data_IF_752304848673
#
_entry.id   IF_752304848673
#
_cell.length_a   1.000
_cell.length_b   1.000
_cell.length_c   1.000
_cell.angle_alpha   90.00
_cell.angle_beta   90.00
_cell.angle_gamma   90.00
#
_symmetry.space_group_name_H-M   'P 1'
#
loop_
_entity.id
_entity.type
_entity.pdbx_description
1 polymer ?
#
# COMPACT_ATOMS: atom_id res chain seq x y z
N UNK A 1 17.91 -10.41 1.61
CA UNK A 1 16.45 -9.01 0.48
C UNK A 1 17.04 -8.18 0.15
N UNK A 2 16.86 -7.05 0.04
CA UNK A 2 17.10 -5.49 -0.11
C UNK A 2 15.81 -4.74 -0.46
N UNK A 3 14.64 -4.06 0.53
CA UNK A 3 13.78 -3.38 0.70
C UNK A 3 13.76 -1.78 0.21
N UNK A 4 14.28 -1.11 -0.86
CA UNK A 4 14.36 -0.39 -1.29
C UNK A 4 13.26 1.15 -0.81
N UNK A 5 11.99 0.80 -0.96
CA UNK A 5 11.13 1.21 -0.47
C UNK A 5 11.33 1.81 1.67
N UNK A 6 11.80 0.71 2.06
CA UNK A 6 11.88 1.00 3.32
C UNK A 6 13.32 1.84 3.68
N UNK A 7 14.12 2.02 2.82
CA UNK A 7 15.49 2.61 2.64
C UNK A 7 15.39 3.64 2.99
N UNK A 8 14.30 4.17 1.42
CA UNK A 8 14.15 5.64 1.25
C UNK A 8 13.17 6.23 2.12
N UNK A 9 12.18 5.23 2.58
CA UNK A 9 11.30 6.05 4.20
C UNK A 9 12.27 6.59 5.19
N UNK A 10 13.26 5.27 5.43
CA UNK A 10 14.20 5.86 6.90
C UNK A 10 14.90 7.06 6.59
N UNK A 11 15.49 6.98 5.01
CA UNK A 11 15.85 8.50 5.03
C UNK A 11 14.92 9.81 4.93
N UNK A 12 13.74 9.59 4.96
CA UNK A 12 12.91 10.79 5.31
C UNK A 12 12.79 11.26 3.74
N UNK A 13 12.90 10.45 2.32
CA UNK A 13 12.78 10.47 1.19
C UNK A 13 11.12 10.54 0.66
N UNK A 14 10.51 11.51 -0.31
CA UNK A 14 9.26 10.97 -0.71
C UNK A 14 9.31 10.18 -1.51
N UNK A 15 8.17 9.50 -1.89
CA UNK A 15 8.19 8.22 -3.05
C UNK A 15 6.98 8.01 -3.36
N UNK A 16 7.24 7.43 -4.59
CA UNK A 16 6.06 7.65 -5.68
C UNK A 16 5.57 6.28 -5.89
N UNK A 17 4.57 6.00 -6.34
CA UNK A 17 4.09 4.84 -7.16
C UNK A 17 2.34 4.87 -7.29
N UNK A 18 1.89 3.38 -7.61
CA UNK A 18 1.09 3.27 -8.51
C UNK A 18 0.40 2.07 -7.67
N UNK A 19 -1.14 2.18 -7.51
CA UNK A 19 -2.42 1.20 -7.06
C UNK A 19 -2.56 0.38 -8.14
N UNK A 20 -2.53 -1.09 -8.41
CA UNK A 20 -2.54 -1.41 -9.65
C UNK A 20 -3.93 -2.59 -9.61
N UNK A 21 -4.82 -2.17 -10.16
CA UNK A 21 -5.83 -2.89 -10.20
C UNK A 21 -6.23 -3.71 -11.52
N UNK A 22 -5.32 -3.52 -12.55
CA UNK A 22 -5.60 -4.25 -13.79
C UNK A 22 -5.09 -5.18 -13.83
N UNK A 23 -5.57 -6.49 -13.93
CA UNK A 23 -4.71 -7.71 -14.15
C UNK A 23 -3.61 -7.44 -14.76
N UNK A 24 -3.11 -7.47 -16.16
CA UNK A 24 -2.15 -7.18 -17.34
C UNK A 24 -0.70 -6.80 -16.38
N UNK A 25 -0.02 -7.49 -16.50
CA UNK A 25 0.91 -7.30 -15.50
C UNK A 25 2.47 -6.23 -16.32
N UNK A 26 2.08 -5.57 -17.78
CA UNK A 26 1.99 -4.68 -18.48
C UNK A 26 2.19 -3.21 -17.69
N UNK A 27 1.09 -3.37 -16.59
CA UNK A 27 0.73 -1.82 -16.07
C UNK A 27 2.05 -2.00 -15.41
N UNK A 28 2.41 -2.52 -14.72
CA UNK A 28 3.18 -2.82 -13.81
C UNK A 28 4.76 -2.78 -14.65
N UNK A 29 5.12 -3.32 -15.38
CA UNK A 29 6.04 -3.30 -16.06
C UNK A 29 6.50 -1.60 -16.94
N UNK A 30 4.94 -0.84 -17.05
CA UNK A 30 5.44 0.46 -17.14
C UNK A 30 5.62 1.41 -16.27
N UNK A 31 4.70 1.07 -15.29
CA UNK A 31 5.38 1.66 -13.56
C UNK A 31 7.48 1.27 -13.69
N UNK A 32 7.23 0.40 -13.84
CA UNK A 32 8.84 -0.05 -13.67
C UNK A 32 9.56 0.76 -14.65
N UNK A 33 9.31 0.72 -15.80
CA UNK A 33 10.23 1.21 -16.49
C UNK A 33 10.12 2.55 -16.35
N UNK A 34 9.00 4.01 -15.82
CA UNK A 34 8.95 4.86 -15.79
C UNK A 34 9.77 5.27 -14.18
N UNK A 35 10.21 4.09 -13.45
CA UNK A 35 10.99 4.37 -12.61
C UNK A 35 10.36 5.05 -10.67
N UNK A 36 8.74 3.86 -10.74
CA UNK A 36 7.98 4.14 -9.76
C UNK A 36 8.70 3.57 -8.64
N UNK A 37 8.62 4.07 -7.38
CA UNK A 37 9.57 3.75 -5.85
C UNK A 37 8.82 2.16 -5.53
N UNK A 38 7.76 2.32 -6.10
CA UNK A 38 7.04 1.60 -5.61
C UNK A 38 5.08 1.06 -6.64
N UNK A 39 4.78 -0.25 -6.70
CA UNK A 39 3.42 -0.67 -6.69
C UNK A 39 2.52 -1.37 -5.81
N UNK A 40 1.44 -1.15 -5.50
CA UNK A 40 0.50 -1.89 -4.78
C UNK A 40 -0.89 -2.39 -5.46
N UNK A 41 -0.36 -3.65 -5.83
CA UNK A 41 -1.23 -4.83 -6.20
C UNK A 41 -2.20 -5.12 -5.34
N UNK A 42 -3.22 -4.64 -5.27
CA UNK A 42 -4.55 -4.66 -4.77
C UNK A 42 -5.49 -6.12 -5.10
N UNK A 43 -5.72 -6.50 -3.93
CA UNK A 43 -6.13 -8.33 -3.79
C UNK A 43 -7.73 -8.10 -2.58
N UNK A 44 -7.87 -6.65 -2.31
CA UNK A 44 -9.24 -6.14 -1.63
C UNK A 44 -10.10 -5.88 -2.09
N UNK A 45 -10.12 -5.36 -3.68
CA UNK A 45 -10.75 -4.36 -4.05
C UNK A 45 -10.84 -4.51 -5.50
N UNK A 46 -11.37 -5.54 -6.00
CA UNK A 46 -11.42 -5.52 -7.91
C UNK A 46 -11.38 -7.21 -7.81
N UNK A 47 -10.56 -7.72 -8.46
CA UNK A 47 -10.62 -9.41 -8.82
C UNK A 47 -8.79 -9.75 -9.13
N UNK A 48 -8.41 -9.28 -8.60
CA UNK A 48 -7.14 -9.58 -8.78
C UNK A 48 -6.82 -10.48 -7.35
N UNK A 49 -6.07 -11.94 -7.74
CA UNK A 49 -5.81 -12.66 -6.73
C UNK A 49 -4.50 -12.97 -6.51
N UNK A 50 -3.98 -14.66 -5.82
CA UNK A 50 -2.78 -14.76 -5.64
C UNK A 50 -1.94 -15.08 -6.96
N UNK A 51 -2.69 -15.44 -8.14
CA UNK A 51 -2.39 -15.98 -9.81
C UNK A 51 -1.50 -14.67 -10.20
N UNK A 52 -2.72 -13.57 -10.62
CA UNK A 52 -2.48 -12.34 -10.77
C UNK A 52 -1.45 -11.75 -9.91
N UNK A 53 -1.45 -11.77 -8.88
CA UNK A 53 -0.68 -10.88 -8.34
C UNK A 53 0.84 -11.39 -8.71
N UNK A 54 0.97 -13.29 -8.34
CA UNK A 54 2.45 -13.55 -8.84
C UNK A 54 2.95 -12.83 -10.12
N UNK A 55 2.13 -12.47 -11.12
CA UNK A 55 2.69 -12.25 -12.56
C UNK A 55 2.80 -10.67 -12.34
N UNK A 56 2.65 -10.06 -11.37
CA UNK A 56 3.13 -8.62 -11.36
C UNK A 56 4.28 -8.30 -10.40
N UNK A 57 4.23 -9.78 -9.28
CA UNK A 57 5.53 -9.60 -8.53
C UNK A 57 6.59 -10.06 -9.71
N UNK A 58 6.53 -11.07 -10.64
CA UNK A 58 7.61 -10.94 -11.60
C UNK A 58 7.92 -10.28 -12.59
N UNK A 59 7.32 -9.32 -12.79
CA UNK A 59 7.74 -8.07 -13.77
C UNK A 59 8.39 -6.63 -12.51
N UNK A 60 7.99 -6.85 -11.09
CA UNK A 60 9.08 -6.30 -10.58
C UNK A 60 10.35 -6.86 -9.80
N UNK A 61 10.62 -8.62 -10.30
CA UNK A 61 11.62 -8.73 -9.60
C UNK A 61 13.11 -8.60 -10.46
N UNK A 62 14.31 -8.04 -9.61
CA UNK A 62 15.16 -7.18 -10.30
C UNK A 62 15.57 -6.01 -10.59
N UNK A 63 13.91 -4.85 -10.61
CA UNK A 63 14.00 -4.26 -11.20
C UNK A 63 14.30 -2.53 -9.35
N UNK A 64 14.31 -1.72 -9.77
CA UNK A 64 14.39 -0.59 -8.25
C UNK A 64 12.80 -0.62 -7.89
N UNK A 65 11.82 -0.46 -8.46
CA UNK A 65 10.65 -0.93 -8.10
C UNK A 65 10.18 -1.31 -6.58
N UNK A 66 9.76 -1.31 -5.42
CA UNK A 66 9.38 -2.13 -4.48
C UNK A 66 7.86 -2.62 -4.89
N UNK A 67 7.68 -4.13 -4.79
CA UNK A 67 5.88 -4.63 -4.94
C UNK A 67 5.55 -4.61 -3.42
N UNK A 68 4.27 -4.07 -3.17
CA UNK A 68 3.39 -4.31 -1.98
C UNK A 68 2.32 -5.07 -2.41
N UNK A 69 1.59 -5.56 -1.42
CA UNK A 69 0.33 -6.52 -1.86
C UNK A 69 -0.77 -5.63 -0.71
N UNK A 70 -1.96 -5.06 -1.58
CA UNK A 70 -2.96 -5.04 -0.29
C UNK A 70 -3.48 -6.02 -0.24
N UNK A 71 -3.36 -7.09 0.82
CA UNK A 71 -4.33 -8.21 1.15
C UNK A 71 -5.69 -8.00 1.36
N UNK A 72 -6.41 -8.93 1.42
CA UNK A 72 -7.65 -8.82 1.70
C UNK A 72 -8.57 -8.76 2.70
N UNK A 73 -7.86 -9.20 3.33
CA UNK A 73 -7.91 -8.77 4.99
C UNK A 73 -6.59 -9.16 5.96
N UNK A 74 -7.13 -9.50 7.42
CA UNK A 74 -5.97 -9.51 8.72
C UNK A 74 -6.07 -11.08 8.91
N UNK A 75 -5.98 -12.06 7.60
CA UNK A 75 -5.13 -13.36 8.16
C UNK A 75 -4.32 -13.78 7.55
N UNK A 76 -3.77 -15.29 8.78
CA UNK A 76 -2.19 -15.50 8.53
C UNK A 76 -2.00 -15.86 7.08
N UNK A 77 -3.09 -16.60 6.62
CA UNK A 77 -2.80 -17.06 5.07
C UNK A 77 -2.68 -15.79 4.10
N UNK A 78 -3.44 -14.87 4.13
CA UNK A 78 -3.43 -13.91 3.50
C UNK A 78 -2.00 -13.09 3.41
N UNK A 79 -1.58 -12.69 4.45
CA UNK A 79 -0.62 -12.11 5.22
C UNK A 79 1.12 -12.94 4.35
N UNK A 80 0.94 -14.37 5.10
CA UNK A 80 2.38 -15.29 4.71
C UNK A 80 2.24 -15.51 3.85
N UNK A 81 1.14 -16.07 2.54
CA UNK A 81 1.24 -16.18 1.31
C UNK A 81 2.09 -14.49 0.07
N UNK A 82 1.66 -13.86 0.48
CA UNK A 82 1.16 -12.71 -0.55
C UNK A 82 3.28 -12.14 0.23
N UNK A 83 3.53 -12.39 1.26
CA UNK A 83 5.43 -12.53 1.58
C UNK A 83 6.14 -13.45 0.74
N UNK A 84 5.48 -15.14 0.69
CA UNK A 84 5.92 -16.13 0.09
C UNK A 84 6.41 -15.98 -1.27
N UNK A 85 5.08 -15.29 -1.79
CA UNK A 85 5.28 -15.02 -3.52
C UNK A 85 6.43 -13.85 -3.76
N UNK A 86 7.02 -13.45 -2.36
CA UNK A 86 8.38 -11.99 -2.69
C UNK A 86 7.90 -10.70 -2.87
N UNK A 87 6.48 -10.66 -2.18
CA UNK A 87 5.95 -9.00 -1.70
C UNK A 87 7.28 -8.24 -0.86
N UNK A 88 7.90 -7.15 -1.24
CA UNK A 88 8.38 -6.50 -0.29
C UNK A 88 7.83 -5.74 1.31
N UNK A 89 6.19 -6.02 1.00
CA UNK A 89 5.65 -5.77 2.31
C UNK A 89 3.80 -6.25 1.89
N UNK A 90 3.42 -5.76 3.08
CA UNK A 90 1.90 -5.98 2.51
C UNK A 90 1.34 -4.59 3.36
N UNK A 91 -0.29 -3.88 2.55
CA UNK A 91 -0.74 -3.20 3.31
C UNK A 91 -2.11 -3.97 3.72
N UNK A 92 -2.04 -3.69 5.03
CA UNK A 92 -3.18 -4.51 5.69
C UNK A 92 -4.42 -3.48 6.09
N UNK A 93 -5.63 -4.06 5.12
CA UNK A 93 -6.96 -2.94 5.51
C UNK A 93 -7.51 -3.42 6.74
N UNK A 94 -8.38 -2.26 6.69
CA UNK A 94 -9.46 -2.50 8.35
C UNK A 94 -8.90 -2.44 9.52
N UNK A 95 -7.04 -2.52 9.43
CA UNK A 95 -6.79 -2.11 10.69
C UNK A 95 -6.85 -1.14 12.05
N UNK A 96 -8.38 -1.55 12.59
CA UNK A 96 -9.31 -0.41 13.65
C UNK A 96 -8.17 -0.71 15.47
N UNK A 97 -7.04 -1.42 15.16
CA UNK A 97 -6.90 -1.47 16.70
C UNK A 97 -5.42 -1.60 16.45
N UNK A 98 -4.82 -1.70 17.49
CA UNK A 98 -3.04 -2.06 18.44
C UNK A 98 -3.07 -3.71 17.97
N UNK A 99 -4.29 -4.41 18.69
CA UNK A 99 -4.10 -5.36 18.72
C UNK A 99 -4.38 -6.14 17.00
N UNK A 100 -4.48 -5.33 16.04
CA UNK A 100 -4.76 -5.98 14.63
C UNK A 100 -3.67 -5.40 13.73
N UNK A 101 -2.57 -4.34 14.12
CA UNK A 101 -1.29 -4.30 13.66
C UNK A 101 -0.96 -5.35 14.38
N UNK A 102 -0.39 -5.22 15.59
CA UNK A 102 -0.03 -6.58 16.01
C UNK A 102 0.11 -7.99 15.45
N UNK A 103 -1.46 -8.52 15.18
CA UNK A 103 -1.44 -9.25 14.92
C UNK A 103 -1.15 -9.43 13.46
N UNK A 104 -1.19 -8.60 12.38
CA UNK A 104 -0.50 -8.65 10.98
C UNK A 104 0.98 -8.47 11.21
N UNK A 105 1.61 -7.94 12.14
CA UNK A 105 2.82 -7.86 12.58
C UNK A 105 3.49 -9.23 12.94
N UNK A 106 2.90 -10.15 13.48
CA UNK A 106 2.93 -11.00 13.78
C UNK A 106 3.15 -12.42 12.73
N UNK A 107 2.47 -12.96 11.93
CA UNK A 107 1.66 -13.44 10.70
C UNK A 107 2.67 -12.90 9.68
N UNK A 108 3.65 -11.81 9.79
CA UNK A 108 4.43 -11.52 8.76
C UNK A 108 5.46 -11.97 8.68
N UNK A 109 5.94 -12.44 10.08
CA UNK A 109 7.66 -12.42 11.09
C UNK A 109 7.53 -13.69 11.12
N UNK A 110 8.80 -14.06 11.34
CA UNK A 110 8.90 -15.58 11.83
C UNK A 110 9.00 -15.53 13.50
N UNK A 111 9.29 -17.18 13.86
CA UNK A 111 9.32 -17.56 15.37
C UNK A 111 10.97 -16.94 15.78
N UNK A 112 11.22 -16.41 17.15
CA UNK A 112 10.06 -16.22 18.06
C UNK A 112 9.28 -14.98 17.93
N UNK A 113 9.43 -13.83 17.09
CA UNK A 113 9.09 -12.37 16.80
C UNK A 113 7.42 -12.49 16.25
N UNK A 114 6.98 -14.12 15.77
CA UNK A 114 5.88 -13.85 14.92
C UNK A 114 5.45 -15.62 14.84
N UNK A 115 4.80 -16.03 14.06
CA UNK A 115 4.17 -16.94 13.59
C UNK A 115 4.12 -17.23 12.43
N UNK A 116 4.99 -16.55 11.27
CA UNK A 116 5.23 -17.08 9.67
C UNK A 116 5.83 -18.16 9.89
N UNK A 117 4.63 -19.19 9.08
CA UNK A 117 5.74 -20.27 8.97
C UNK A 117 6.69 -20.50 7.52
N UNK A 118 7.60 -20.91 8.10
CA UNK A 118 9.09 -21.31 6.66
C UNK A 118 8.13 -22.02 6.00
N UNK A 119 9.19 -21.63 4.60
CA UNK A 119 8.50 -22.35 3.28
C UNK A 119 10.15 -22.24 2.74
N UNK A 120 10.51 -23.16 1.75
CA UNK A 120 11.45 -23.17 -0.08
C UNK A 120 11.02 -22.56 -0.70
N UNK A 121 9.72 -21.52 -0.62
CA UNK A 121 9.58 -21.44 -1.63
C UNK A 121 9.97 -19.83 -2.81
N UNK A 122 9.22 -19.00 -3.86
CA UNK A 122 9.64 -17.92 -4.29
C UNK A 122 10.73 -16.78 -3.49
N UNK A 123 9.83 -16.23 -2.54
CA UNK A 123 10.66 -15.42 -1.83
C UNK A 123 12.31 -15.50 -1.23
N UNK A 124 12.48 -16.95 -1.09
CA UNK A 124 13.78 -17.73 -0.88
C UNK A 124 14.50 -17.96 -2.32
N UNK A 125 14.28 -18.19 -2.73
CA UNK A 125 14.49 -18.57 -4.54
C UNK A 125 14.66 -19.75 -4.49
N UNK A 126 13.46 -20.72 -4.52
CA UNK A 126 13.18 -21.98 -4.71
C UNK A 126 14.70 -22.36 -3.06
N UNK A 127 14.95 -22.13 -1.99
CA UNK A 127 16.01 -22.57 -1.16
C UNK A 127 17.53 -22.01 -1.77
N UNK A 128 17.44 -21.66 -2.72
CA UNK A 128 18.98 -21.12 -3.09
C UNK A 128 19.73 -19.59 -1.82
N UNK A 129 18.63 -18.85 -1.61
CA UNK A 129 18.60 -17.94 -0.89
C UNK A 129 18.10 -18.26 0.86
N UNK A 130 17.92 -18.97 1.24
CA UNK A 130 16.93 -19.49 2.23
C UNK A 130 17.90 -18.91 3.44
N UNK A 131 18.97 -19.21 3.99
CA UNK A 131 19.65 -18.75 5.04
C UNK A 131 19.39 -17.18 5.10
N UNK A 132 20.32 -16.48 4.19
CA UNK A 132 20.57 -14.81 3.71
C UNK A 132 18.79 -14.34 3.71
N UNK A 133 17.99 -14.21 3.39
CA UNK A 133 16.32 -14.05 3.68
C UNK A 133 15.64 -14.37 4.68
N UNK A 134 16.24 -14.99 5.38
CA UNK A 134 15.09 -15.64 7.22
C UNK A 134 16.30 -14.77 8.13
N UNK A 135 17.53 -14.19 7.98
CA UNK A 135 18.45 -13.66 8.33
C UNK A 135 17.88 -11.88 8.84
N UNK A 136 17.12 -11.37 7.53
CA UNK A 136 16.93 -10.16 6.99
C UNK A 136 15.48 -10.06 7.42
N UNK A 137 14.64 -10.87 6.64
CA UNK A 137 13.15 -10.92 5.80
C UNK A 137 12.34 -9.68 7.25
N UNK A 138 12.59 -10.05 8.62
CA UNK A 138 12.07 -9.45 9.62
C UNK A 138 12.21 -7.67 9.80
N UNK A 139 13.05 -7.56 9.69
CA UNK A 139 13.75 -6.21 9.76
C UNK A 139 13.36 -5.36 8.47
N UNK A 140 13.54 -6.28 7.02
CA UNK A 140 13.09 -5.53 5.50
C UNK A 140 11.46 -5.80 5.31
N UNK A 141 11.35 -6.73 5.60
CA UNK A 141 9.31 -7.01 5.20
C UNK A 141 8.49 -5.83 5.93
N UNK A 142 8.15 -4.74 4.78
CA UNK A 142 6.92 -3.98 5.51
C UNK A 142 5.53 -4.51 5.88
N UNK A 143 4.90 -3.75 7.47
CA UNK A 143 3.64 -4.41 7.37
C UNK A 143 3.54 -3.23 7.61
N UNK A 144 2.38 -2.64 6.77
CA UNK A 144 1.67 -1.53 6.45
C UNK A 144 0.07 -1.25 7.01
N UNK A 145 -0.31 -0.80 7.99
CA UNK A 145 -1.81 -1.05 8.44
C UNK A 145 -2.89 0.75 7.50
N UNK A 146 -3.38 0.16 7.02
CA UNK A 146 -4.55 0.97 6.48
C UNK A 146 -5.44 1.49 7.34
N UNK A 147 -5.09 2.94 7.72
CA UNK A 147 -5.94 4.07 8.90
C UNK A 147 -7.64 4.66 7.81
N UNK A 148 -8.57 3.40 7.81
CA UNK A 148 -9.67 4.18 7.37
C UNK A 148 -10.86 4.19 8.04
N UNK A 149 -10.80 3.76 9.09
CA UNK A 149 -11.71 4.45 10.34
C UNK A 149 -11.88 4.66 11.41
N UNK A 150 -12.80 4.81 11.67
CA UNK A 150 -12.66 5.69 13.12
C UNK A 150 -12.25 4.65 14.26
N UNK A 151 -12.53 3.78 14.44
CA UNK A 151 -11.74 3.08 15.43
C UNK A 151 -10.83 2.96 15.52
N UNK A 152 -9.35 3.20 13.81
CA UNK A 152 -7.83 3.23 14.01
C UNK A 152 -7.89 4.66 14.38
N UNK A 153 -8.47 5.32 14.05
CA UNK A 153 -8.19 7.42 15.11
C UNK A 153 -8.24 7.19 16.00
N UNK A 154 -9.76 6.55 16.71
CA UNK A 154 -9.65 6.65 18.35
C UNK A 154 -8.32 5.58 19.12
N UNK A 155 -7.71 4.61 18.32
CA UNK A 155 -6.74 4.09 19.20
C UNK A 155 -5.22 4.70 18.26
N UNK A 156 -5.27 5.54 17.68
CA UNK A 156 -3.77 5.70 16.89
C UNK A 156 -2.66 6.00 17.67
N UNK A 157 -3.00 6.30 18.96
CA UNK A 157 -1.62 6.28 19.61
C UNK A 157 -1.21 5.07 20.13
N UNK A 158 -1.93 4.11 20.13
CA UNK A 158 -1.75 2.71 20.68
C UNK A 158 -0.75 2.23 18.99
N UNK A 159 -2.44 2.26 17.77
CA UNK A 159 -0.92 1.79 16.72
C UNK A 159 0.06 2.30 16.51
N UNK A 160 0.64 3.88 16.30
CA UNK A 160 1.74 3.94 16.34
C UNK A 160 2.93 3.91 17.13
N UNK A 161 2.53 2.90 18.48
CA UNK A 161 3.19 3.16 19.44
C UNK A 161 3.78 1.16 18.60
N UNK A 162 3.29 0.57 17.83
CA UNK A 162 3.59 -0.92 17.31
C UNK A 162 5.05 -1.09 17.23
N UNK A 163 5.61 -1.61 17.55
CA UNK A 163 7.31 -1.88 17.57
C UNK A 163 7.49 -2.42 16.45
N UNK A 164 8.45 -1.63 15.73
CA UNK A 164 9.10 -1.92 14.13
C UNK A 164 7.83 -1.38 12.95
N UNK A 165 6.48 -0.62 13.38
CA UNK A 165 6.16 0.31 12.22
C UNK A 165 6.38 0.96 11.88
N UNK A 166 7.08 0.61 10.24
CA UNK A 166 7.98 1.90 9.96
C UNK A 166 6.76 2.52 8.94
N UNK A 167 5.79 2.40 8.23
CA UNK A 167 4.82 3.07 7.51
C UNK A 167 3.65 3.13 8.26
N UNK A 168 2.40 3.87 7.84
CA UNK A 168 1.05 3.69 7.63
C UNK A 168 1.05 4.37 6.52
N UNK A 169 -0.57 4.02 6.22
CA UNK A 169 -1.08 4.49 4.60
C UNK A 169 -2.66 4.87 5.11
N UNK A 170 -2.69 5.94 4.32
CA UNK A 170 -4.53 6.50 4.64
C UNK A 170 -5.62 6.17 3.73
N UNK A 171 -6.84 5.43 4.04
CA UNK A 171 -7.77 5.29 3.01
C UNK A 171 -9.14 6.19 3.28
N UNK A 172 -8.80 7.75 3.07
CA UNK A 172 -9.57 8.54 2.87
C UNK A 172 -11.24 8.37 2.97
N UNK A 173 -10.97 7.78 1.76
CA UNK A 173 -13.00 7.34 1.46
C UNK A 173 -13.72 6.48 2.06
N UNK A 174 -12.87 5.59 3.06
CA UNK A 174 -13.88 4.45 3.96
C UNK A 174 -13.81 5.73 5.20
N UNK A 175 -12.39 6.10 5.33
CA UNK A 175 -12.27 7.34 6.58
C UNK A 175 -13.66 7.94 6.50
N UNK A 176 -14.12 8.55 5.61
CA UNK A 176 -14.92 9.69 5.52
C UNK A 176 -16.15 9.06 5.83
N UNK A 177 -16.39 7.46 5.20
CA UNK A 177 -17.62 6.50 5.60
C UNK A 177 -17.65 6.61 6.44
N UNK A 178 -16.42 5.96 7.06
CA UNK A 178 -16.89 5.32 8.89
C UNK A 178 -17.26 6.86 9.76
N UNK A 179 -17.11 7.75 9.22
CA UNK A 179 -17.90 9.31 9.70
C UNK A 179 -18.79 9.62 9.46
N UNK A 180 -19.77 9.01 8.18
CA UNK A 180 -21.06 9.22 8.16
C UNK A 180 -21.00 9.95 6.60
N UNK A 181 -19.81 10.32 5.96
CA UNK A 181 -19.84 11.14 4.75
C UNK A 181 -19.82 10.04 3.75
N UNK A 182 -20.29 8.90 3.64
CA UNK A 182 -20.53 8.01 2.50
C UNK A 182 -20.49 8.98 0.98
N UNK A 183 -19.57 8.29 -0.19
CA UNK A 183 -19.45 8.94 -1.09
C UNK A 183 -18.49 10.18 -1.26
N UNK A 184 -18.36 10.47 0.05
CA UNK A 184 -16.96 11.99 -0.21
C UNK A 184 -15.66 11.54 0.36
N UNK A 185 -14.25 11.69 -0.45
CA UNK A 185 -13.54 11.38 -0.55
C UNK A 185 -12.75 12.31 0.57
N UNK A 186 -12.94 13.21 1.08
CA UNK A 186 -12.47 13.74 2.61
C UNK A 186 -13.74 14.73 2.75
N UNK A 187 -14.47 13.97 3.56
CA UNK A 187 -15.92 14.88 4.09
C UNK A 187 -15.33 15.39 5.36
N UNK A 188 -16.39 16.16 5.94
CA UNK A 188 -16.45 17.32 7.10
C UNK A 188 -15.23 16.62 8.16
N UNK A 189 -14.16 17.37 8.49
CA UNK A 189 -13.11 17.37 9.13
C UNK A 189 -12.43 15.99 8.91
N UNK A 190 -12.44 15.28 7.98
CA UNK A 190 -11.42 13.68 7.60
C UNK A 190 -9.68 14.51 7.37
N UNK A 191 -9.71 15.40 6.29
CA UNK A 191 -8.42 16.13 6.18
C UNK A 191 -7.67 16.46 7.20
N UNK A 192 -8.06 17.09 7.97
CA UNK A 192 -7.76 17.56 9.02
C UNK A 192 -7.12 16.15 10.31
N UNK A 193 -8.02 15.67 10.19
CA UNK A 193 -7.80 14.15 10.74
C UNK A 193 -5.80 13.16 10.53
N UNK A 194 -6.37 13.18 9.30
CA UNK A 194 -5.57 12.89 8.60
C UNK A 194 -4.40 13.58 8.36
N UNK A 195 -4.57 14.76 8.79
CA UNK A 195 -3.05 16.09 8.57
C UNK A 195 -2.44 15.24 10.25
N UNK A 196 -3.30 15.75 11.03
CA UNK A 196 -2.98 15.30 12.73
C UNK A 196 -2.15 14.30 12.71
N UNK A 197 -2.57 13.32 12.59
CA UNK A 197 -2.02 11.60 12.28
C UNK A 197 -1.15 11.39 11.66
N UNK A 198 -1.01 12.32 10.66
CA UNK A 198 0.33 12.35 9.63
C UNK A 198 1.48 12.71 10.80
N UNK A 199 1.50 14.10 11.14
CA UNK A 199 2.47 14.43 12.49
C UNK A 199 2.59 13.58 13.25
N UNK A 200 1.81 13.43 13.75
CA UNK A 200 1.96 11.99 15.01
C UNK A 200 3.01 11.34 14.84
N UNK A 201 2.92 10.61 13.68
CA UNK A 201 3.33 9.36 13.02
C UNK A 201 4.71 9.97 12.50
N UNK A 202 4.90 11.26 11.83
CA UNK A 202 6.19 11.79 11.46
C UNK A 202 6.95 11.88 13.06
N UNK A 203 6.65 12.46 13.59
CA UNK A 203 7.03 12.71 15.40
C UNK A 203 7.95 11.77 16.03
N UNK A 204 7.11 10.47 15.23
CA UNK A 204 7.86 8.84 15.78
C UNK A 204 8.51 8.33 14.70
N UNK A 205 8.82 8.77 13.83
CA UNK A 205 9.71 8.56 12.57
C UNK A 205 8.96 7.47 11.73
N UNK A 206 7.54 7.45 11.75
CA UNK A 206 6.87 6.55 10.75
C UNK A 206 6.25 7.15 9.99
N UNK A 207 6.80 6.19 8.43
CA UNK A 207 5.78 7.58 7.55
C UNK A 207 4.85 7.29 7.02
N UNK A 208 3.95 8.21 6.26
CA UNK A 208 2.62 8.12 6.18
C UNK A 208 2.36 8.23 4.77
N UNK A 209 1.22 7.42 4.48
CA UNK A 209 1.04 7.03 2.81
C UNK A 209 -0.13 7.80 2.36
N UNK A 210 -0.45 7.89 1.36
CA UNK A 210 -2.00 8.04 0.98
C UNK A 210 -2.35 8.02 -0.47
N UNK A 211 -3.05 7.88 -1.04
CA UNK A 211 -3.82 7.95 -2.35
C UNK A 211 -4.22 9.12 -2.76
N UNK A 212 -3.34 9.80 -4.33
CA UNK A 212 -3.70 10.87 -4.92
C UNK A 212 -4.48 10.69 -6.14
N UNK A 213 -5.83 11.36 -6.51
CA UNK A 213 -6.49 11.42 -7.31
C UNK A 213 -6.03 12.32 -8.55
N UNK A 214 -5.31 13.61 -8.43
CA UNK A 214 -4.89 14.61 -9.36
C UNK A 214 -3.27 14.81 -9.23
N UNK A 215 -3.02 15.16 -10.13
CA UNK A 215 -1.36 16.48 -9.88
C UNK A 215 -1.53 16.80 -8.99
N UNK A 216 -1.76 17.39 -8.82
CA UNK A 216 -2.38 19.01 -7.86
C UNK A 216 -2.41 18.54 -6.10
N UNK A 217 -3.18 17.54 -6.31
CA UNK A 217 -3.61 16.55 -5.33
C UNK A 217 -2.12 15.83 -4.64
N UNK A 218 -1.45 15.42 -5.63
CA UNK A 218 -0.20 14.50 -5.31
C UNK A 218 0.94 15.73 -4.41
N UNK A 219 1.38 16.83 -5.56
CA UNK A 219 2.06 17.72 -4.63
C UNK A 219 1.59 18.21 -3.33
N UNK A 220 0.29 18.55 -3.66
CA UNK A 220 -0.55 19.21 -2.20
C UNK A 220 0.10 17.86 -1.17
N UNK A 221 -0.11 16.75 -1.13
CA UNK A 221 0.50 15.76 -0.37
C UNK A 221 1.79 15.33 0.27
N UNK A 222 2.83 15.73 -0.97
CA UNK A 222 3.96 16.16 -1.20
C UNK A 222 4.18 17.09 -0.01
N UNK A 223 3.65 18.24 -0.35
CA UNK A 223 4.25 19.28 0.42
C UNK A 223 3.59 19.68 1.63
N UNK A 224 2.41 18.48 2.28
CA UNK A 224 1.91 18.64 3.25
C UNK A 224 2.77 17.37 4.31
N UNK A 225 3.70 16.22 3.26
CA UNK A 225 4.81 15.64 4.07
C UNK A 225 4.94 14.50 4.04
N UNK A 226 3.30 13.98 3.27
CA UNK A 226 3.71 12.72 2.84
C UNK A 226 4.63 12.03 2.48
N UNK A 227 4.88 10.50 3.04
CA UNK A 227 6.68 9.81 2.47
C UNK A 227 6.11 8.52 1.59
N UNK A 228 4.83 7.75 1.26
CA UNK A 228 4.59 7.46 -0.04
C UNK A 228 3.42 8.06 -0.51
N UNK A 229 3.29 8.69 -1.51
CA UNK A 229 2.29 9.36 -2.22
C UNK A 229 1.85 8.56 -3.80
N UNK A 230 0.99 8.22 -3.52
CA UNK A 230 0.29 7.04 -4.49
C UNK A 230 -0.37 8.04 -5.83
N UNK A 231 -0.05 7.65 -6.90
CA UNK A 231 -0.39 8.58 -8.31
C UNK A 231 -1.93 8.35 -8.86
N UNK A 232 -2.36 7.81 -7.87
CA UNK A 232 -3.63 7.04 -8.31
C UNK A 232 -3.84 5.58 -8.62
N UNK A 233 -5.01 5.38 -9.00
CA UNK A 233 -4.98 3.51 -9.32
C UNK A 233 -5.17 3.77 -10.82
N UNK A 234 -4.59 2.81 -11.36
CA UNK A 234 -4.24 2.49 -12.88
C UNK A 234 -5.63 2.87 -13.38
N UNK A 235 -6.40 2.13 -13.34
CA UNK A 235 -8.11 2.20 -14.23
C UNK A 235 -8.22 3.53 -14.10
N UNK A 236 -7.92 4.86 -13.03
CA UNK A 236 -8.33 5.90 -12.90
C UNK A 236 -7.57 6.89 -13.33
N UNK A 237 -6.27 6.59 -13.63
CA UNK A 237 -5.01 7.30 -14.54
C UNK A 237 -6.12 7.13 -15.86
N UNK A 238 -6.19 5.99 -16.43
CA UNK A 238 -6.53 5.89 -17.71
C UNK A 238 -7.78 6.33 -18.23
N UNK A 239 -8.75 6.11 -17.30
CA UNK A 239 -10.11 7.12 -17.70
C UNK A 239 -9.88 9.05 -17.32
N UNK A 240 -8.79 9.22 -16.56
CA UNK A 240 -8.61 10.39 -16.55
C UNK A 240 -8.48 10.95 -17.82
N UNK A 241 -7.14 10.12 -18.60
CA UNK A 241 -6.42 10.36 -20.08
C UNK A 241 -7.28 10.41 -21.14
N UNK A 242 -8.66 9.27 -20.89
CA UNK A 242 -9.12 9.07 -22.18
C UNK A 242 -10.32 10.13 -22.08
N UNK A 243 -10.66 11.03 -20.80
CA UNK A 243 -11.80 12.29 -20.79
C UNK A 243 -11.14 12.87 -20.95
N UNK A 244 -10.15 13.54 -20.40
CA UNK A 244 -9.41 14.69 -21.20
C UNK A 244 -9.33 14.61 -22.56
N UNK A 245 -8.65 13.84 -23.33
CA UNK A 245 -8.43 13.67 -25.03
C UNK A 245 -9.98 13.62 -25.82
N UNK A 246 -10.82 13.02 -25.07
CA UNK A 246 -12.37 13.04 -25.61
C UNK A 246 -12.92 14.85 -25.13
N UNK A 247 -12.54 15.05 -24.40
CA UNK A 247 -13.23 16.61 -24.31
C UNK A 247 -12.20 17.70 -24.96
N UNK A 248 -11.23 16.97 -24.98
CA UNK A 248 -9.96 18.41 -26.25
C UNK A 248 -10.97 17.91 -27.46
N UNK A 249 -11.38 16.80 -28.30
CA UNK A 249 -12.16 16.98 -29.04
C UNK A 249 -13.39 17.24 -29.37
N UNK A 250 -13.80 17.82 -28.08
CA UNK A 250 -15.41 18.30 -28.32
C UNK A 250 -16.56 16.61 -28.37
N UNK A 251 -15.97 16.09 -27.91
CA UNK A 251 -16.88 14.56 -27.76
C UNK A 251 -17.45 14.66 -25.58
N UNK A 252 -18.56 14.98 -25.95
CA UNK A 252 -19.18 14.32 -24.43
C UNK A 252 -19.07 12.89 -24.19
N UNK A 253 -18.33 12.46 -22.36
CA UNK A 253 -18.41 11.28 -22.55
C UNK A 253 -20.36 10.44 -21.63
N UNK A 254 -20.14 9.89 -22.35
CA UNK A 254 -21.92 9.33 -22.16
C UNK A 254 -22.50 8.85 -20.21
N UNK A 255 -23.05 9.64 -20.26
CA UNK A 255 -23.46 9.24 -18.85
C UNK A 255 -23.79 7.79 -19.11
N UNK A 256 -23.05 7.13 -18.09
CA UNK A 256 -23.41 5.96 -18.29
C UNK A 256 -24.21 5.18 -17.59
N UNK A 257 -25.14 4.45 -17.55
CA UNK A 257 -25.82 3.69 -16.88
C UNK A 257 -25.86 2.00 -17.02
N UNK A 258 -24.05 2.18 -16.89
CA UNK A 258 -23.89 0.89 -17.31
C UNK A 258 -24.04 -0.24 -16.04
N UNK A 259 -24.20 0.43 -14.95
CA UNK A 259 -24.15 -0.47 -13.31
C UNK A 259 -25.37 -0.20 -12.64
#
# INVERSE_FOLDING_TARGET
MNNRLRQKLQQGETTVGLWVTIESPTVTEVAVALGLDWVCIDMEHGHLDFHEAMNHLRVVAGSQTSALVRVPGIEMSAVKRALDMGAHGVIVPYAQSAADVERAFRYGRFPPRGVRGVCGDRAVRWGMSFAEYLSCADEETLIIPLIETRGAVEEIDAILATPGLAAIFFGPADMSASYGYLGEWEGPGVADRILAIRQNAEERGIAAGVLARTVDESLLRRDQGFRMVGLGADMGLLIRALRENLDALGREVPQSRIF
#
